data_IF_037060947083
#
_entry.id   IF_037060947083
#
_cell.length_a   1.000
_cell.length_b   1.000
_cell.length_c   1.000
_cell.angle_alpha   90.00
_cell.angle_beta   90.00
_cell.angle_gamma   90.00
#
_symmetry.space_group_name_H-M   'P 1'
#
loop_
_entity.id
_entity.type
_entity.pdbx_description
1 polymer ?
#
# COMPACT_ATOMS: atom_id res chain seq x y z
N UNK A 1 1.08 27.53 -23.48
CA UNK A 1 2.62 27.17 -23.64
C UNK A 1 3.11 26.08 -24.15
N UNK A 2 3.86 26.23 -25.33
CA UNK A 2 5.07 25.73 -25.96
C UNK A 2 5.06 24.05 -25.10
N UNK A 3 6.08 24.23 -23.98
CA UNK A 3 5.80 22.82 -22.59
C UNK A 3 4.95 22.12 -23.07
N UNK A 4 3.52 22.19 -22.91
CA UNK A 4 2.38 21.38 -22.97
C UNK A 4 2.00 20.76 -23.99
N UNK A 5 2.25 21.27 -25.40
CA UNK A 5 2.22 20.63 -26.52
C UNK A 5 3.18 19.88 -27.02
N UNK A 6 4.40 19.71 -26.05
CA UNK A 6 5.38 18.64 -26.47
C UNK A 6 5.75 17.71 -25.77
N UNK A 7 4.69 18.02 -24.39
CA UNK A 7 4.97 17.06 -23.25
C UNK A 7 3.53 15.92 -23.66
N UNK A 8 2.71 16.45 -24.17
CA UNK A 8 1.50 16.18 -24.85
C UNK A 8 1.73 15.13 -26.18
N UNK A 9 2.72 16.05 -27.26
CA UNK A 9 3.05 14.80 -28.56
C UNK A 9 4.11 14.33 -28.09
N UNK A 10 4.84 14.01 -27.47
CA UNK A 10 5.90 12.93 -26.30
C UNK A 10 5.14 11.70 -26.38
N UNK A 11 3.85 12.12 -25.15
CA UNK A 11 3.08 11.22 -24.81
C UNK A 11 2.34 10.49 -25.80
N UNK A 12 1.83 11.20 -27.16
CA UNK A 12 1.62 10.16 -28.17
C UNK A 12 1.84 9.58 -28.80
N UNK A 13 3.32 9.58 -28.81
CA UNK A 13 4.25 9.12 -29.70
C UNK A 13 4.67 7.98 -29.14
N UNK A 14 4.53 7.48 -27.27
CA UNK A 14 5.64 6.89 -26.68
C UNK A 14 3.79 5.79 -26.90
N UNK A 15 2.63 6.32 -26.63
CA UNK A 15 1.65 5.73 -26.82
C UNK A 15 1.12 4.69 -27.86
N UNK A 16 1.76 5.16 -29.26
CA UNK A 16 1.36 4.55 -30.28
C UNK A 16 2.45 3.43 -30.72
N UNK A 17 3.94 3.65 -30.20
CA UNK A 17 4.80 2.69 -30.27
C UNK A 17 4.55 1.55 -29.34
N UNK A 18 4.16 1.68 -28.19
CA UNK A 18 3.65 0.86 -26.98
C UNK A 18 2.16 -0.03 -27.50
N UNK A 19 1.54 0.95 -28.17
CA UNK A 19 0.14 0.36 -29.04
C UNK A 19 0.26 -0.77 -29.86
N UNK A 20 1.32 -0.70 -31.08
CA UNK A 20 1.87 -0.94 -31.90
C UNK A 20 2.54 -2.55 -31.80
N UNK A 21 3.68 -2.40 -30.78
CA UNK A 21 4.18 -3.65 -29.53
C UNK A 21 3.04 -4.64 -28.81
N UNK A 22 2.39 -3.92 -28.58
CA UNK A 22 1.12 -4.76 -27.78
C UNK A 22 0.59 -5.72 -28.83
N UNK A 23 -0.20 -5.28 -29.70
CA UNK A 23 -0.46 -5.62 -30.99
C UNK A 23 0.19 -6.40 -31.60
N UNK A 24 1.53 -6.34 -32.07
CA UNK A 24 2.31 -7.23 -32.81
C UNK A 24 2.50 -8.50 -31.86
N UNK A 25 2.52 -8.31 -30.72
CA UNK A 25 3.00 -9.56 -29.60
C UNK A 25 1.99 -10.14 -28.86
N UNK A 26 0.65 -9.57 -29.31
CA UNK A 26 -0.52 -10.03 -28.85
C UNK A 26 -0.41 -10.28 -27.07
N UNK A 27 -0.16 -9.09 -26.44
CA UNK A 27 0.32 -8.36 -25.41
C UNK A 27 -1.34 -7.62 -24.42
N UNK A 28 -1.85 -8.14 -23.91
CA UNK A 28 -3.10 -7.00 -23.10
C UNK A 28 -2.93 -6.52 -22.15
N UNK A 29 -2.80 -4.81 -21.82
CA UNK A 29 -1.99 -4.65 -20.81
C UNK A 29 -3.52 -5.19 -19.81
N UNK A 30 -2.27 -5.01 -18.86
CA UNK A 30 -2.90 -5.49 -17.56
C UNK A 30 -2.70 -4.39 -16.17
N UNK A 31 -2.94 -4.24 -15.01
CA UNK A 31 -2.27 -3.62 -14.01
C UNK A 31 -1.48 -4.67 -13.07
N UNK A 32 -0.50 -4.12 -13.30
CA UNK A 32 0.55 -4.54 -12.08
C UNK A 32 -0.07 -4.62 -10.93
N UNK A 33 -0.65 -5.57 -10.38
CA UNK A 33 -0.92 -5.50 -8.60
C UNK A 33 0.55 -6.38 -8.02
N UNK A 34 1.44 -5.19 -7.13
CA UNK A 34 2.40 -6.08 -6.26
C UNK A 34 1.83 -6.30 -4.83
N UNK A 35 2.43 -7.29 -4.24
CA UNK A 35 2.30 -7.95 -3.24
C UNK A 35 3.18 -7.38 -2.14
N UNK A 36 2.39 -6.65 -1.05
CA UNK A 36 3.13 -6.11 0.07
C UNK A 36 3.92 -7.35 0.67
N UNK A 37 5.23 -7.78 0.74
CA UNK A 37 6.14 -8.86 0.89
C UNK A 37 6.65 -7.77 2.32
N UNK A 38 6.68 -8.40 3.37
CA UNK A 38 7.52 -7.78 4.83
C UNK A 38 6.99 -6.80 5.59
N UNK A 39 5.42 -6.60 6.18
CA UNK A 39 5.21 -5.73 7.12
C UNK A 39 4.44 -6.56 8.27
N UNK A 40 4.55 -7.56 8.20
CA UNK A 40 3.76 -8.29 9.66
C UNK A 40 4.24 -7.87 10.55
N UNK A 41 5.59 -7.92 11.08
CA UNK A 41 6.28 -7.45 12.33
C UNK A 41 5.27 -5.95 12.91
N UNK A 42 5.94 -5.31 12.56
CA UNK A 42 5.50 -3.56 12.91
C UNK A 42 3.74 -3.57 12.76
N UNK A 43 2.94 -4.01 11.75
CA UNK A 43 1.95 -4.14 12.37
C UNK A 43 1.37 -5.12 13.48
N UNK A 44 1.95 -6.08 13.77
CA UNK A 44 1.39 -6.98 14.91
C UNK A 44 1.95 -5.94 16.08
N UNK A 45 2.90 -5.39 16.30
CA UNK A 45 3.57 -4.56 17.49
C UNK A 45 2.14 -3.18 17.61
N UNK A 46 1.66 -2.70 16.54
CA UNK A 46 0.78 -1.49 16.70
C UNK A 46 -0.68 -1.96 17.48
N UNK A 47 -0.56 -2.93 16.74
CA UNK A 47 -2.08 -3.69 17.31
C UNK A 47 -2.22 -4.63 18.81
N UNK A 48 -0.93 -4.70 19.46
CA UNK A 48 -0.36 -5.33 20.85
C UNK A 48 -0.75 -4.06 21.46
N UNK A 49 -0.26 -2.92 21.11
CA UNK A 49 0.01 -1.57 21.94
C UNK A 49 -1.54 -0.54 22.35
N UNK A 50 -2.40 -0.98 21.27
CA UNK A 50 -3.98 -0.36 20.80
C UNK A 50 -4.43 -1.18 21.92
N UNK A 51 -3.90 -2.53 22.52
CA UNK A 51 -5.25 -4.02 23.09
C UNK A 51 -5.90 -4.29 22.72
N UNK A 52 -6.06 -4.30 21.28
CA UNK A 52 -7.39 -5.00 20.40
C UNK A 52 -6.80 -6.30 20.31
N UNK A 53 -6.97 -7.30 21.44
CA UNK A 53 -7.30 -8.46 21.03
C UNK A 53 -7.22 -9.35 19.84
N UNK A 54 -6.38 -9.33 18.87
CA UNK A 54 -6.69 -10.43 17.60
C UNK A 54 -6.86 -11.10 18.28
N UNK A 55 -7.92 -12.85 18.42
CA UNK A 55 -8.02 -13.84 18.82
C UNK A 55 -6.93 -14.38 18.22
N UNK A 56 -5.73 -14.77 18.89
CA UNK A 56 -4.77 -15.73 18.61
C UNK A 56 -4.97 -16.52 19.58
N UNK A 57 -4.88 -17.81 18.58
CA UNK A 57 -5.07 -19.22 19.31
C UNK A 57 -3.15 -19.19 18.96
N UNK A 58 -2.35 -19.88 20.31
CA UNK A 58 -0.90 -19.65 19.88
C UNK A 58 -0.93 -20.83 18.98
N UNK A 59 -0.55 -20.93 18.25
CA UNK A 59 0.50 -21.67 16.69
C UNK A 59 -0.57 -21.63 15.42
N UNK A 60 -1.44 -20.31 15.57
CA UNK A 60 -2.15 -19.99 14.22
C UNK A 60 -1.18 -18.99 12.98
N UNK A 61 -0.56 -19.57 12.03
CA UNK A 61 -0.05 -18.42 11.46
C UNK A 61 -0.97 -17.69 10.60
N UNK A 62 -2.00 -16.82 11.01
CA UNK A 62 -3.01 -15.72 10.53
C UNK A 62 -1.73 -14.59 9.35
N UNK A 63 -2.10 -14.22 8.31
CA UNK A 63 -2.02 -13.03 7.46
C UNK A 63 -2.48 -12.11 8.48
N UNK A 64 -1.44 -11.06 7.35
CA UNK A 64 -2.05 -9.63 7.86
C UNK A 64 -3.51 -9.71 7.16
N UNK A 65 -3.70 -9.60 6.07
CA UNK A 65 -4.77 -10.17 5.47
C UNK A 65 -6.04 -10.63 6.49
N UNK A 66 -6.07 -11.61 7.23
CA UNK A 66 -6.87 -11.93 8.18
C UNK A 66 -7.30 -11.33 9.20
N UNK A 67 -6.26 -10.88 10.35
CA UNK A 67 -6.19 -10.15 11.24
C UNK A 67 -7.06 -8.62 10.68
N UNK A 68 -6.55 -7.90 9.78
CA UNK A 68 -7.50 -6.57 8.84
C UNK A 68 -8.70 -6.85 8.87
N UNK A 69 -8.45 -8.16 8.28
CA UNK A 69 -10.28 -8.65 7.31
C UNK A 69 -11.64 -8.55 9.07
N UNK A 70 -10.43 -9.12 10.68
CA UNK A 70 -11.71 -9.30 11.53
C UNK A 70 -12.01 -8.16 11.83
N UNK A 71 -11.53 -7.23 12.05
CA UNK A 71 -11.46 -6.14 12.61
C UNK A 71 -12.16 -4.89 12.13
N UNK A 72 -13.01 -4.30 13.16
CA UNK A 72 -14.39 -3.52 13.26
C UNK A 72 -13.34 -2.15 12.19
N UNK A 73 -14.57 -1.47 11.36
CA UNK A 73 -13.72 0.07 10.81
C UNK A 73 -13.37 0.62 11.49
N UNK A 74 -14.50 1.06 12.68
CA UNK A 74 -13.73 1.75 14.23
C UNK A 74 -12.31 2.06 14.53
N UNK A 75 -12.28 0.43 14.49
CA UNK A 75 -10.70 0.50 15.27
C UNK A 75 -9.56 0.66 14.49
N UNK A 76 -9.69 0.28 13.20
CA UNK A 76 -8.93 0.16 11.26
C UNK A 76 -8.76 1.38 11.60
N UNK A 77 -9.65 2.87 11.40
CA UNK A 77 -9.24 4.05 11.29
C UNK A 77 -8.11 4.75 11.98
N UNK A 78 -8.48 4.17 13.56
CA UNK A 78 -7.51 4.12 14.80
C UNK A 78 -6.12 4.14 14.00
N UNK A 79 -6.10 2.93 14.04
CA UNK A 79 -4.64 2.05 13.29
C UNK A 79 -4.21 2.87 12.59
N UNK A 80 -4.86 3.44 11.42
CA UNK A 80 -4.43 3.93 10.04
C UNK A 80 -3.67 5.63 10.97
N UNK A 81 -4.45 6.16 11.38
CA UNK A 81 -3.97 7.52 12.07
C UNK A 81 -2.77 7.81 12.95
N UNK A 82 -2.68 6.50 13.64
CA UNK A 82 -1.68 6.43 14.11
C UNK A 82 -0.41 5.72 13.34
N UNK A 83 -0.71 5.23 12.62
CA UNK A 83 0.54 4.91 11.45
C UNK A 83 1.08 6.10 10.49
N UNK A 84 -0.03 6.73 10.11
CA UNK A 84 -0.09 8.24 9.54
C UNK A 84 1.19 9.35 10.59
N UNK A 85 1.09 9.02 11.56
CA UNK A 85 1.96 9.90 12.64
C UNK A 85 3.19 9.23 12.78
N UNK A 86 2.92 8.06 13.24
CA UNK A 86 4.46 7.39 13.18
C UNK A 86 5.28 7.52 12.21
N UNK A 87 4.47 7.45 10.70
CA UNK A 87 5.20 7.51 9.42
C UNK A 87 5.99 8.66 9.03
N UNK A 88 4.85 10.39 9.80
CA UNK A 88 5.47 11.71 9.88
C UNK A 88 6.64 11.78 10.69
N UNK A 89 6.63 11.24 11.66
CA UNK A 89 7.55 10.94 12.45
C UNK A 89 9.00 10.90 12.43
N UNK A 90 8.61 9.55 11.57
CA UNK A 90 10.09 8.72 10.69
C UNK A 90 10.39 9.64 9.83
N UNK A 91 9.64 9.97 8.95
CA UNK A 91 10.02 11.17 7.90
C UNK A 91 10.75 12.56 8.46
N UNK A 92 10.43 13.29 9.71
CA UNK A 92 10.83 13.89 10.00
C UNK A 92 12.52 13.90 10.31
N UNK A 93 12.99 12.70 11.28
CA UNK A 93 13.90 12.05 11.65
C UNK A 93 14.71 11.15 10.30
N UNK A 94 14.21 11.69 9.28
CA UNK A 94 15.01 11.52 8.32
C UNK A 94 15.47 9.83 7.96
N UNK A 95 14.24 8.60 8.67
CA UNK A 95 14.61 7.51 8.37
C UNK A 95 13.38 7.28 7.46
N UNK A 96 13.83 7.35 6.24
CA UNK A 96 12.24 6.89 5.09
C UNK A 96 12.39 5.09 4.95
N UNK A 97 13.38 4.41 5.74
CA UNK A 97 13.16 2.98 4.94
C UNK A 97 11.47 2.75 6.26
N UNK A 98 12.01 3.28 7.58
CA UNK A 98 10.65 3.05 8.20
C UNK A 98 9.41 3.97 8.28
N UNK A 99 9.91 4.83 7.05
CA UNK A 99 8.28 5.58 7.14
C UNK A 99 8.02 5.30 5.35
N UNK A 100 8.78 4.44 5.14
CA UNK A 100 8.08 3.38 3.43
C UNK A 100 7.48 2.17 4.34
N UNK A 101 8.12 1.35 5.05
CA UNK A 101 7.03 0.45 5.40
C UNK A 101 5.91 0.47 6.28
N UNK A 102 6.12 1.79 6.98
CA UNK A 102 4.68 2.55 7.63
C UNK A 102 3.62 2.98 6.37
N UNK A 103 4.39 3.56 5.34
CA UNK A 103 3.04 4.44 4.36
C UNK A 103 2.76 2.61 3.75
N UNK A 104 3.38 1.75 3.04
CA UNK A 104 3.18 0.67 2.63
C UNK A 104 1.76 -0.11 3.51
N UNK A 105 1.79 -0.11 4.92
CA UNK A 105 0.94 -0.89 5.69
C UNK A 105 -0.02 0.43 6.11
N UNK A 106 -0.27 1.63 6.03
CA UNK A 106 -1.04 2.30 5.72
C UNK A 106 -2.52 2.18 4.95
N UNK A 107 -1.62 2.07 3.58
CA UNK A 107 -2.16 2.11 2.12
C UNK A 107 -3.21 0.32 2.25
N UNK A 108 -2.18 -0.28 2.54
CA UNK A 108 -2.92 -1.66 2.73
C UNK A 108 -3.91 -2.04 3.67
N UNK A 109 -3.91 -1.15 4.74
CA UNK A 109 -5.03 -1.06 5.59
C UNK A 109 -6.47 -0.35 4.94
N UNK A 110 -5.84 1.33 5.07
CA UNK A 110 -6.84 2.01 3.78
C UNK A 110 -7.64 0.95 3.37
N UNK A 111 -6.95 0.38 2.23
CA UNK A 111 -7.69 -0.36 1.21
C UNK A 111 -8.53 -1.07 1.37
N UNK A 112 -8.80 -2.19 2.44
CA UNK A 112 -9.49 -2.76 3.22
C UNK A 112 -10.90 -1.69 4.40
N UNK A 113 -10.32 -1.00 4.09
CA UNK A 113 -11.87 0.16 5.02
C UNK A 113 -12.87 0.20 3.81
N UNK A 114 -12.38 0.41 2.12
CA UNK A 114 -12.85 1.09 1.38
C UNK A 114 -13.63 -0.15 0.35
N UNK A 115 -13.16 -1.11 0.61
CA UNK A 115 -13.94 -2.85 0.35
C UNK A 115 -14.93 -3.22 1.28
#
# INVERSE_FOLDING_TARGET
>A
TNSMFRAVEETNRRRSIQEAYNIEHNITPTTIYKEIRNTLDTFAEIVEEEGISTGKRPGEKRTLKDEIGAMKPTELAKIVSRLEREMKKAAQSLDFEQAAELRDLMIYAKGRLTE
#
